data_IF_959753053801
#
_entry.id   IF_959753053801
#
_cell.length_a   1.000
_cell.length_b   1.000
_cell.length_c   1.000
_cell.angle_alpha   90.00
_cell.angle_beta   90.00
_cell.angle_gamma   90.00
#
_symmetry.space_group_name_H-M   'P 1'
#
loop_
_entity.id
_entity.type
_entity.pdbx_description
1 polymer ?
#
# COMPACT_ATOMS: atom_id res chain seq x y z
N UNK A 1 19.94 -5.38 0.84
CA UNK A 1 20.78 -6.15 1.04
C UNK A 1 22.23 -5.48 1.68
N UNK A 2 22.00 -4.23 0.69
CA UNK A 2 23.51 -3.67 0.45
C UNK A 2 24.04 -3.06 1.64
N UNK A 3 22.69 -2.20 2.21
CA UNK A 3 23.05 -1.60 3.22
C UNK A 3 23.00 -2.11 4.51
N UNK A 4 21.86 -3.54 4.93
CA UNK A 4 22.42 -3.76 5.84
C UNK A 4 24.01 -4.97 6.13
N UNK A 5 24.76 -4.44 4.66
CA UNK A 5 26.17 -5.36 5.25
C UNK A 5 26.79 -4.21 5.56
N UNK A 6 27.01 -3.01 4.97
CA UNK A 6 27.62 -2.00 5.33
C UNK A 6 27.46 -1.71 6.72
N UNK A 7 26.41 -1.61 7.05
CA UNK A 7 25.75 -1.57 9.17
C UNK A 7 26.75 -2.51 9.81
N UNK A 8 26.67 -3.82 9.42
CA UNK A 8 27.10 -4.74 10.23
C UNK A 8 28.47 -4.68 10.10
N UNK A 9 29.48 -4.33 9.21
CA UNK A 9 30.61 -4.62 8.72
C UNK A 9 31.15 -3.34 9.71
N UNK A 10 30.30 -1.95 9.86
CA UNK A 10 30.65 -1.05 10.50
C UNK A 10 30.72 -1.07 12.11
N UNK A 11 29.71 -1.98 12.23
CA UNK A 11 29.94 -2.58 13.72
C UNK A 11 30.99 -3.54 14.79
N UNK A 12 30.91 -4.45 13.71
CA UNK A 12 31.86 -5.97 14.05
C UNK A 12 33.26 -6.08 13.66
N UNK A 13 33.51 -4.34 12.78
CA UNK A 13 35.25 -4.22 12.09
C UNK A 13 35.77 -5.45 11.72
N UNK A 14 34.77 -6.48 10.94
CA UNK A 14 35.36 -7.74 10.54
C UNK A 14 34.50 -7.54 9.31
N UNK A 15 35.48 -8.28 8.07
CA UNK A 15 35.00 -9.07 7.18
C UNK A 15 33.69 -9.63 7.49
N UNK A 16 32.50 -10.19 6.64
CA UNK A 16 31.52 -10.58 6.62
C UNK A 16 30.56 -10.48 5.31
N UNK A 17 29.71 -11.90 5.59
CA UNK A 17 29.00 -12.39 3.95
C UNK A 17 27.35 -12.29 4.38
N UNK A 18 26.11 -11.93 4.14
CA UNK A 18 25.22 -12.54 4.54
C UNK A 18 24.68 -14.02 3.44
N UNK A 19 24.27 -14.86 4.55
CA UNK A 19 24.61 -16.13 3.81
C UNK A 19 23.14 -16.18 3.75
N UNK A 20 22.03 -15.83 4.21
CA UNK A 20 20.78 -15.71 4.64
C UNK A 20 19.50 -14.28 5.03
N UNK A 21 18.94 -14.28 4.35
CA UNK A 21 17.89 -13.28 4.46
C UNK A 21 16.40 -13.84 4.13
N UNK A 22 15.77 -13.75 5.65
CA UNK A 22 14.18 -13.77 5.32
C UNK A 22 13.45 -13.26 5.96
N UNK A 23 12.80 -11.73 5.00
CA UNK A 23 11.71 -11.26 5.65
C UNK A 23 10.43 -11.71 6.46
N UNK A 24 10.72 -11.33 7.85
CA UNK A 24 9.82 -11.81 9.21
C UNK A 24 8.56 -10.46 8.86
N UNK A 25 8.33 -9.72 7.93
CA UNK A 25 7.51 -8.46 7.44
C UNK A 25 7.52 -7.72 6.47
N UNK A 26 6.54 -6.91 6.13
CA UNK A 26 6.12 -6.22 5.22
C UNK A 26 4.94 -5.32 6.07
N UNK A 27 5.05 -4.10 6.13
CA UNK A 27 4.19 -3.06 6.95
C UNK A 27 3.76 -3.73 8.35
N UNK A 28 2.27 -3.98 7.86
CA UNK A 28 1.47 -4.61 9.38
C UNK A 28 1.66 -6.24 8.86
N UNK A 29 1.79 -6.85 7.59
CA UNK A 29 1.75 -8.47 7.66
C UNK A 29 3.16 -8.88 7.98
N UNK A 30 2.90 -10.13 8.86
CA UNK A 30 3.95 -11.00 9.40
C UNK A 30 3.93 -12.21 8.36
N UNK A 31 5.20 -12.64 8.56
CA UNK A 31 5.39 -13.62 7.88
C UNK A 31 4.75 -14.54 8.06
N UNK A 32 4.17 -15.04 9.54
CA UNK A 32 3.21 -16.63 10.21
C UNK A 32 2.26 -16.34 9.64
N UNK A 33 1.78 -15.09 8.68
CA UNK A 33 0.34 -15.38 8.22
C UNK A 33 0.56 -15.45 6.89
N UNK A 34 1.72 -15.23 6.03
CA UNK A 34 1.72 -16.20 4.66
C UNK A 34 1.36 -17.45 4.63
N UNK A 35 1.52 -18.02 3.48
CA UNK A 35 1.43 -19.48 3.33
C UNK A 35 2.77 -19.88 2.26
N UNK A 36 2.93 -20.95 2.62
CA UNK A 36 4.13 -21.13 1.81
C UNK A 36 3.48 -21.55 -0.09
N UNK A 37 4.18 -21.59 -0.70
CA UNK A 37 3.70 -21.69 -2.05
C UNK A 37 3.23 -22.95 -2.97
N UNK A 38 3.82 -24.01 -2.50
CA UNK A 38 3.49 -25.18 -2.94
C UNK A 38 2.36 -25.71 -2.06
N UNK A 39 2.29 -25.44 -0.89
CA UNK A 39 0.96 -25.59 0.33
C UNK A 39 -0.04 -24.65 -0.50
N UNK A 40 -0.05 -23.83 -0.88
CA UNK A 40 -1.01 -22.66 -1.82
C UNK A 40 -1.75 -23.68 -3.10
N UNK A 41 -0.56 -23.68 -3.96
CA UNK A 41 -0.92 -25.03 -5.60
C UNK A 41 -1.62 -25.74 -4.91
N UNK A 42 -1.56 -26.68 -3.92
CA UNK A 42 -2.39 -27.64 -3.34
C UNK A 42 -3.96 -27.45 -3.00
N UNK A 43 -4.09 -26.20 -2.76
CA UNK A 43 -5.51 -25.44 -2.53
C UNK A 43 -6.24 -25.77 -3.64
N UNK A 44 -7.67 -25.84 -3.70
CA UNK A 44 -8.73 -25.26 -3.95
C UNK A 44 -8.85 -24.44 -4.91
N UNK A 45 -9.80 -23.21 -5.34
CA UNK A 45 -9.72 -22.34 -5.46
C UNK A 45 -10.54 -21.23 -4.73
N UNK A 46 -11.49 -21.90 -3.56
CA UNK A 46 -12.46 -21.30 -2.66
C UNK A 46 -11.21 -21.30 -1.75
N UNK A 47 -10.55 -21.95 -1.33
CA UNK A 47 -9.49 -22.04 -0.19
C UNK A 47 -8.23 -21.12 -0.18
N UNK A 48 -7.96 -20.82 -1.64
CA UNK A 48 -6.72 -19.93 -1.98
C UNK A 48 -7.68 -18.28 -1.76
N UNK A 49 -8.84 -18.65 -2.24
CA UNK A 49 -9.56 -16.67 -1.35
C UNK A 49 -9.51 -16.63 -0.16
N UNK A 50 -8.82 -17.71 0.89
CA UNK A 50 -8.90 -16.93 2.07
C UNK A 50 -7.48 -16.62 2.49
N UNK A 51 -6.73 -16.64 1.79
CA UNK A 51 -5.26 -16.07 1.97
C UNK A 51 -5.24 -15.09 1.18
N UNK A 52 -6.03 -14.21 0.16
CA UNK A 52 -6.31 -12.91 -0.36
C UNK A 52 -6.59 -11.75 0.59
N UNK A 53 -6.04 -11.22 0.98
CA UNK A 53 -6.20 -10.20 1.95
C UNK A 53 -6.57 -8.68 0.82
N UNK A 54 -7.52 -8.10 1.28
CA UNK A 54 -8.01 -6.19 0.56
C UNK A 54 -6.66 -5.27 0.45
N UNK A 55 -6.32 -5.21 -0.35
CA UNK A 55 -5.54 -3.99 0.26
C UNK A 55 -5.89 -3.01 0.74
N UNK A 56 -7.30 -2.52 0.51
CA UNK A 56 -7.70 -1.75 1.99
C UNK A 56 -7.80 -1.82 2.95
N UNK A 57 -7.94 -3.08 3.58
CA UNK A 57 -7.05 -3.87 4.96
C UNK A 57 -5.79 -3.29 5.24
N UNK A 58 -4.90 -3.57 4.46
CA UNK A 58 -3.47 -3.18 4.68
C UNK A 58 -3.37 -1.72 4.87
N UNK A 59 -3.82 -1.26 3.76
CA UNK A 59 -3.96 0.88 3.90
C UNK A 59 -4.90 1.43 5.01
N UNK A 60 -5.14 0.50 5.70
CA UNK A 60 -6.12 1.28 7.37
C UNK A 60 -5.53 2.18 8.08
N UNK A 61 -4.15 1.86 7.88
CA UNK A 61 -3.16 2.95 8.88
C UNK A 61 -2.76 4.44 8.27
N UNK A 62 -2.93 4.43 6.75
CA UNK A 62 -2.29 5.64 5.96
C UNK A 62 -3.08 6.48 5.94
N UNK A 63 -2.68 7.79 5.64
CA UNK A 63 -3.84 9.02 5.34
C UNK A 63 -4.99 8.72 4.55
N UNK A 64 -6.12 8.63 4.46
CA UNK A 64 -7.06 8.37 3.33
C UNK A 64 -7.95 9.48 3.15
N UNK A 65 -8.27 10.06 1.79
CA UNK A 65 -9.58 10.61 1.61
C UNK A 65 -11.08 10.04 1.25
N UNK A 66 -12.19 10.29 1.31
CA UNK A 66 -13.88 9.47 0.83
C UNK A 66 -13.90 10.62 0.56
N UNK A 67 -13.81 10.17 -1.12
CA UNK A 67 -14.68 11.05 -2.59
C UNK A 67 -15.82 10.98 -2.47
N UNK A 68 -16.82 11.61 -2.99
CA UNK A 68 -18.56 11.50 -3.64
C UNK A 68 -18.27 11.04 -4.82
N UNK A 69 -19.53 10.45 -5.49
CA UNK A 69 -19.39 9.97 -6.82
C UNK A 69 -19.31 11.18 -8.02
N UNK A 70 -19.81 12.53 -7.42
CA UNK A 70 -18.86 13.14 -8.34
C UNK A 70 -17.66 13.54 -8.16
N UNK A 71 -16.99 13.37 -7.20
CA UNK A 71 -15.52 13.57 -7.09
C UNK A 71 -14.78 12.73 -7.61
N UNK A 72 -15.16 11.57 -7.37
CA UNK A 72 -14.42 10.48 -8.14
C UNK A 72 -14.22 10.63 -9.63
N UNK A 73 -15.55 11.08 -10.51
CA UNK A 73 -15.42 11.01 -11.37
C UNK A 73 -14.46 12.20 -12.03
N UNK A 74 -14.03 13.17 -11.22
CA UNK A 74 -13.10 14.20 -11.79
C UNK A 74 -11.51 13.50 -11.13
N UNK A 75 -11.10 12.78 -10.38
CA UNK A 75 -9.93 11.81 -9.98
C UNK A 75 -10.04 11.27 -10.78
N UNK A 76 -10.53 10.22 -11.15
CA UNK A 76 -10.78 9.60 -12.35
C UNK A 76 -9.92 9.72 -13.77
N UNK A 77 -10.32 11.24 -14.13
CA UNK A 77 -10.10 11.46 -15.49
C UNK A 77 -8.71 12.65 -15.05
N UNK A 78 -8.01 12.66 -14.23
CA UNK A 78 -6.91 13.18 -13.61
C UNK A 78 -7.13 14.54 -13.19
N UNK A 79 -8.45 15.35 -12.93
CA UNK A 79 -8.66 16.41 -12.12
C UNK A 79 -8.80 16.28 -11.20
N UNK A 80 -7.98 17.75 -10.50
CA UNK A 80 -8.19 17.97 -9.10
C UNK A 80 -9.77 17.74 -8.55
N UNK A 81 -9.51 17.86 -7.28
CA UNK A 81 -10.93 17.75 -6.48
C UNK A 81 -10.19 18.85 -4.86
N UNK A 82 -11.34 19.28 -4.74
CA UNK A 82 -11.09 20.39 -3.80
C UNK A 82 -11.62 19.31 -2.39
N UNK A 83 -10.87 19.12 -1.48
CA UNK A 83 -11.04 18.24 0.65
C UNK A 83 -11.13 19.52 1.02
N UNK A 84 -12.22 19.30 2.30
CA UNK A 84 -12.15 20.43 2.85
C UNK A 84 -11.74 19.96 4.50
N UNK A 85 -11.96 18.69 4.64
CA UNK A 85 -11.63 18.38 6.06
C UNK A 85 -10.45 17.65 6.14
N UNK A 86 -9.67 17.94 5.69
CA UNK A 86 -8.15 16.53 5.95
C UNK A 86 -6.80 17.58 6.11
N UNK A 87 -6.34 17.10 7.88
CA UNK A 87 -5.22 17.78 8.45
C UNK A 87 -4.01 17.55 7.52
N UNK A 88 -3.02 18.05 7.00
CA UNK A 88 -2.64 18.60 5.93
C UNK A 88 -1.65 16.95 5.78
N UNK A 89 -2.14 15.90 5.42
CA UNK A 89 -1.24 15.12 4.72
C UNK A 89 -0.71 15.15 3.36
N UNK A 90 0.78 15.79 2.94
CA UNK A 90 0.95 15.16 1.23
C UNK A 90 0.46 14.42 0.71
N UNK A 91 0.26 13.18 1.05
CA UNK A 91 0.08 11.99 0.49
C UNK A 91 -0.73 11.09 1.31
N UNK A 92 -2.12 10.88 0.31
CA UNK A 92 -3.09 10.25 0.88
C UNK A 92 -4.06 8.93 -0.24
N UNK A 93 -4.42 7.79 0.43
CA UNK A 93 -5.12 6.59 -0.52
C UNK A 93 -6.38 7.48 -0.22
N UNK A 94 -7.11 7.04 -1.66
CA UNK A 94 -8.16 8.27 -2.56
C UNK A 94 -9.25 6.73 -2.20
N UNK A 95 -10.84 7.26 -1.61
CA UNK A 95 -11.33 5.69 -1.53
C UNK A 95 -12.64 6.23 -1.95
N UNK A 96 -13.29 5.54 -2.33
CA UNK A 96 -14.85 6.12 -3.20
C UNK A 96 -15.70 4.58 -2.47
N UNK A 97 -17.00 4.75 -1.28
CA UNK A 97 -17.64 3.21 -0.67
C UNK A 97 -17.02 2.65 -0.03
N UNK A 98 -15.59 2.24 0.33
CA UNK A 98 -15.20 1.64 0.94
C UNK A 98 -14.20 1.11 -0.22
N UNK A 99 -13.53 1.02 -1.08
CA UNK A 99 -13.32 1.06 -2.51
C UNK A 99 -12.42 1.80 -2.73
N UNK A 100 -10.92 1.26 -2.74
CA UNK A 100 -9.61 2.20 -3.57
C UNK A 100 -9.65 2.36 -4.65
N UNK A 101 -9.89 3.88 -4.74
CA UNK A 101 -9.41 4.86 -6.36
C UNK A 101 -8.46 4.94 -7.09
N UNK A 102 -7.33 5.11 -6.17
CA UNK A 102 -6.20 5.60 -6.42
C UNK A 102 -5.78 6.35 -5.08
N UNK A 103 -4.48 6.74 -5.19
CA UNK A 103 -3.25 7.69 -4.44
C UNK A 103 -3.21 9.31 -4.91
N UNK A 104 -3.16 9.84 -4.54
CA UNK A 104 -2.73 11.18 -4.61
C UNK A 104 -2.01 12.40 -3.59
N UNK A 105 -1.83 13.31 -3.84
CA UNK A 105 -1.21 14.60 -3.31
C UNK A 105 -2.16 15.75 -3.01
N UNK A 106 -2.29 16.11 -1.60
CA UNK A 106 -3.01 17.37 -1.37
C UNK A 106 -2.03 18.78 -1.48
N UNK A 107 -2.17 19.53 -2.22
CA UNK A 107 -1.30 20.96 -1.97
C UNK A 107 -2.04 21.60 -0.61
N UNK A 108 -1.28 22.92 -0.77
CA UNK A 108 -1.52 23.95 0.83
C UNK A 108 -3.03 24.43 0.09
N UNK A 109 -3.69 24.88 -1.06
CA UNK A 109 -4.68 24.75 -1.16
C UNK A 109 -5.80 24.23 -0.79
N UNK A 110 -5.44 23.02 -0.44
CA UNK A 110 -6.66 21.92 -0.17
C UNK A 110 -7.25 21.10 -1.73
N UNK A 111 -6.28 21.21 -2.68
CA UNK A 111 -6.95 20.69 -3.89
C UNK A 111 -5.75 18.76 -3.66
N UNK A 112 -6.71 18.26 -4.08
CA UNK A 112 -6.18 16.74 -4.13
C UNK A 112 -5.94 16.66 -5.61
N UNK A 113 -4.84 16.36 -6.28
CA UNK A 113 -4.15 15.86 -7.45
C UNK A 113 -3.78 14.50 -7.24
N UNK A 114 -4.20 13.71 -8.69
CA UNK A 114 -4.55 12.44 -8.90
C UNK A 114 -3.05 12.15 -9.16
N UNK A 115 -2.11 11.01 -8.65
CA UNK A 115 -1.20 10.79 -8.84
C UNK A 115 -0.95 9.41 -9.48
N UNK A 116 -2.00 8.21 -9.03
CA UNK A 116 -2.42 7.24 -9.89
C UNK A 116 -3.48 6.62 -9.33
N UNK A 117 -4.12 6.65 -10.37
CA UNK A 117 -5.44 5.92 -10.24
C UNK A 117 -5.86 4.82 -10.79
N UNK A 118 -6.84 4.00 -10.26
CA UNK A 118 -7.33 2.38 -10.31
C UNK A 118 -8.71 2.78 -11.11
N UNK A 119 -8.39 2.67 -12.77
CA UNK A 119 -9.35 2.19 -13.21
C UNK A 119 -10.13 0.56 -13.33
N UNK A 120 -11.15 0.48 -12.16
CA UNK A 120 -11.64 -0.70 -12.30
C UNK A 120 -12.31 -1.15 -13.77
N UNK A 121 -12.07 -1.72 -14.37
CA UNK A 121 -12.61 -1.95 -15.82
C UNK A 121 -14.03 -3.10 -15.02
N UNK A 122 -15.18 -2.48 -15.78
CA UNK A 122 -16.51 -3.10 -15.11
C UNK A 122 -16.63 -4.63 -16.05
#
# INVERSE_FOLDING_TARGET
IYFIHVKVLAKLGKFCCLTDLQRTRIGSIKLKESIDINTLKSLDNVSKMKYVKRIEEILRKFPKVSLSSSEVKKFQNGSFVRVEDQKMHNECFVFFKDELMGYGLIDENKNLHPKRVINRRN
#
